data_IF_008803019378
#
_entry.id   IF_008803019378
#
_cell.length_a   1.000
_cell.length_b   1.000
_cell.length_c   1.000
_cell.angle_alpha   90.00
_cell.angle_beta   90.00
_cell.angle_gamma   90.00
#
_symmetry.space_group_name_H-M   'P 1'
#
loop_
_entity.id
_entity.type
_entity.pdbx_description
1 polymer ?
#
# COMPACT_ATOMS: atom_id res chain seq x y z
N UNK A 1 33.20 46.73 -62.65
CA UNK A 1 33.06 48.53 -62.88
C UNK A 1 32.29 48.93 -61.96
N UNK A 2 32.38 49.88 -60.79
CA UNK A 2 31.41 50.64 -60.19
C UNK A 2 30.78 50.14 -59.28
N UNK A 3 30.31 49.92 -58.10
CA UNK A 3 30.83 51.12 -57.03
C UNK A 3 29.77 51.82 -56.70
N UNK A 4 28.84 51.89 -55.77
CA UNK A 4 28.06 52.52 -55.08
C UNK A 4 27.39 51.84 -53.87
N UNK A 5 28.35 52.24 -52.39
CA UNK A 5 28.47 53.47 -51.62
C UNK A 5 27.19 53.97 -51.72
N UNK A 6 26.55 53.47 -50.40
CA UNK A 6 25.94 54.92 -49.18
C UNK A 6 26.54 54.27 -48.41
N UNK A 7 26.45 55.85 -47.52
CA UNK A 7 27.56 56.18 -45.98
C UNK A 7 26.54 56.90 -45.68
N UNK A 8 26.01 57.12 -44.50
CA UNK A 8 25.61 58.36 -43.60
C UNK A 8 24.75 57.61 -42.18
N UNK A 9 25.25 58.03 -41.08
CA UNK A 9 26.09 58.66 -40.44
C UNK A 9 25.94 58.14 -38.93
N UNK A 10 26.46 57.77 -38.13
CA UNK A 10 26.40 56.92 -36.58
C UNK A 10 26.06 58.25 -35.40
N UNK A 11 25.16 57.79 -34.43
CA UNK A 11 25.12 58.50 -32.96
C UNK A 11 25.81 57.32 -32.09
N UNK A 12 26.85 57.96 -31.77
CA UNK A 12 27.42 56.99 -30.59
C UNK A 12 26.26 57.35 -29.26
N UNK A 13 26.63 56.39 -28.49
CA UNK A 13 25.90 56.51 -27.13
C UNK A 13 26.31 55.51 -26.33
N UNK A 14 27.57 55.20 -25.68
CA UNK A 14 27.48 54.82 -24.17
C UNK A 14 26.80 53.22 -23.32
N UNK A 15 27.88 52.37 -23.35
CA UNK A 15 27.76 51.32 -22.83
C UNK A 15 26.67 51.68 -20.81
N UNK A 16 26.14 50.96 -20.51
CA UNK A 16 26.33 50.50 -19.18
C UNK A 16 25.00 50.19 -18.69
N UNK A 17 25.09 48.48 -18.33
CA UNK A 17 24.36 47.86 -16.91
C UNK A 17 23.23 47.72 -16.28
N UNK A 18 22.40 46.90 -16.47
CA UNK A 18 21.70 45.72 -15.18
C UNK A 18 20.64 46.62 -14.89
N UNK A 19 19.49 46.30 -15.42
CA UNK A 19 18.12 46.33 -14.09
C UNK A 19 16.89 44.76 -14.67
N UNK A 20 18.20 43.72 -14.23
CA UNK A 20 17.50 42.51 -13.91
C UNK A 20 16.50 42.29 -12.30
N UNK A 21 15.58 43.34 -12.36
CA UNK A 21 15.09 43.39 -11.17
C UNK A 21 13.43 44.31 -11.23
N UNK A 22 12.94 43.36 -11.79
CA UNK A 22 11.42 43.85 -11.64
C UNK A 22 10.20 42.64 -12.48
N UNK A 23 10.86 41.34 -12.67
CA UNK A 23 9.75 40.37 -13.31
C UNK A 23 9.27 39.81 -12.07
N UNK A 24 10.32 39.80 -10.67
CA UNK A 24 9.97 39.22 -9.61
C UNK A 24 8.96 39.80 -8.62
N UNK A 25 8.87 41.13 -8.68
CA UNK A 25 8.43 42.40 -7.92
C UNK A 25 6.68 41.99 -8.80
N UNK A 26 6.26 42.06 -10.08
CA UNK A 26 5.38 42.03 -10.45
C UNK A 26 4.65 40.34 -10.59
N UNK A 27 5.50 39.39 -10.57
CA UNK A 27 5.14 37.86 -10.07
C UNK A 27 4.56 37.89 -8.80
N UNK A 28 4.54 38.88 -7.66
CA UNK A 28 4.24 38.42 -6.48
C UNK A 28 3.74 39.31 -5.98
N UNK A 29 3.00 40.48 -6.78
CA UNK A 29 1.97 41.26 -6.41
C UNK A 29 0.50 40.86 -7.30
N UNK A 30 1.20 40.14 -7.42
CA UNK A 30 -0.69 39.15 -8.33
C UNK A 30 -0.45 37.86 -7.84
N UNK A 31 0.28 37.77 -6.42
CA UNK A 31 0.50 36.17 -5.95
C UNK A 31 -0.33 36.39 -4.56
N UNK A 32 -0.69 37.54 -3.88
CA UNK A 32 -0.74 37.70 -2.60
C UNK A 32 -2.31 37.88 -2.35
N UNK A 33 -3.17 38.09 -3.35
CA UNK A 33 -4.75 38.71 -2.84
C UNK A 33 -5.87 37.68 -3.38
N UNK A 34 -5.75 36.40 -4.38
CA UNK A 34 -6.67 35.86 -4.93
C UNK A 34 -6.48 34.57 -4.38
N UNK A 35 -5.18 34.26 -4.22
CA UNK A 35 -5.48 32.72 -3.35
C UNK A 35 -6.04 31.96 -1.92
N UNK A 36 -6.39 33.36 -1.20
CA UNK A 36 -6.48 33.32 -0.02
C UNK A 36 -8.37 32.67 0.15
N UNK A 37 -9.32 33.72 -0.47
CA UNK A 37 -10.58 32.78 -0.67
C UNK A 37 -11.12 32.00 -1.48
N UNK A 38 -10.06 31.89 -2.52
CA UNK A 38 -10.16 30.50 -3.17
C UNK A 38 -9.72 29.65 -2.39
N UNK A 39 -8.64 28.92 -1.64
CA UNK A 39 -8.57 28.22 -0.73
C UNK A 39 -9.46 27.71 0.65
N UNK A 40 -9.89 28.82 0.95
CA UNK A 40 -11.28 28.19 1.70
C UNK A 40 -11.87 27.75 0.84
N UNK A 41 -12.39 28.26 -0.44
CA UNK A 41 -13.93 27.74 -0.95
C UNK A 41 -13.04 26.51 -1.18
N UNK A 42 -12.10 25.69 -1.79
CA UNK A 42 -11.61 24.73 -2.28
C UNK A 42 -12.01 23.74 -1.17
N UNK A 43 -11.11 23.70 0.29
CA UNK A 43 -11.23 23.13 1.21
C UNK A 43 -13.01 22.78 1.67
N UNK A 44 -13.93 23.81 1.87
CA UNK A 44 -15.31 23.90 2.14
C UNK A 44 -16.11 22.40 0.33
N UNK A 45 -15.32 22.80 -0.53
CA UNK A 45 -15.97 21.55 -1.92
C UNK A 45 -15.17 20.10 -1.14
N UNK A 46 -13.93 20.28 -1.32
CA UNK A 46 -13.14 18.82 -0.83
C UNK A 46 -13.84 18.32 0.74
N UNK A 47 -14.35 18.89 1.49
CA UNK A 47 -14.94 18.35 2.74
C UNK A 47 -16.89 17.90 2.45
N UNK A 48 -17.33 18.80 1.52
CA UNK A 48 -18.96 18.27 1.04
C UNK A 48 -18.54 16.74 0.29
N UNK A 49 -17.43 16.01 -0.22
CA UNK A 49 -17.53 15.19 -1.08
C UNK A 49 -18.73 13.62 -0.54
N UNK A 50 -18.92 13.25 -0.91
CA UNK A 50 -19.07 11.93 -0.47
C UNK A 50 -18.19 11.25 -0.28
N UNK A 51 -18.57 9.68 0.35
CA UNK A 51 -17.48 8.89 0.67
C UNK A 51 -17.36 8.04 -0.43
N UNK A 52 -18.14 7.90 -1.57
CA UNK A 52 -18.22 7.20 -2.65
C UNK A 52 -17.40 8.48 -3.87
N UNK A 53 -17.55 9.34 -3.62
CA UNK A 53 -16.78 10.75 -4.65
C UNK A 53 -15.80 10.72 -4.49
N UNK A 54 -15.18 10.84 -3.19
CA UNK A 54 -14.09 10.92 -2.12
C UNK A 54 -13.19 9.40 -2.79
N UNK A 55 -13.72 7.87 -2.64
CA UNK A 55 -13.01 7.20 -2.72
C UNK A 55 -12.94 6.67 -4.93
N UNK A 56 -13.94 7.17 -5.42
CA UNK A 56 -13.61 7.73 -7.22
C UNK A 56 -12.28 8.48 -7.63
N UNK A 57 -12.48 9.93 -6.73
CA UNK A 57 -11.76 10.94 -7.26
C UNK A 57 -9.48 10.31 -6.58
N UNK A 58 -10.29 9.97 -5.13
CA UNK A 58 -8.53 9.11 -5.12
C UNK A 58 -7.87 8.25 -6.06
N UNK A 59 -8.79 7.44 -6.35
CA UNK A 59 -8.30 6.25 -7.36
C UNK A 59 -7.97 6.94 -8.61
N UNK A 60 -8.47 7.63 -9.25
CA UNK A 60 -8.28 8.54 -10.31
C UNK A 60 -7.01 9.37 -10.32
N UNK A 61 -6.89 9.95 -9.38
CA UNK A 61 -5.45 10.52 -9.15
C UNK A 61 -4.61 9.58 -8.34
N UNK A 62 -4.19 8.58 -7.82
CA UNK A 62 -3.59 7.45 -7.42
C UNK A 62 -3.11 6.61 -8.83
N UNK A 63 -3.92 6.57 -9.51
CA UNK A 63 -3.32 5.17 -10.60
C UNK A 63 -3.33 6.46 -11.77
N UNK A 64 -3.73 7.62 -12.52
CA UNK A 64 -3.76 8.23 -13.36
C UNK A 64 -2.80 9.45 -13.24
N UNK A 65 -2.83 9.56 -12.37
CA UNK A 65 -2.27 11.56 -11.99
C UNK A 65 -2.75 12.19 -13.00
N UNK A 66 -2.26 13.38 -12.32
CA UNK A 66 -2.98 14.66 -12.23
C UNK A 66 -1.90 15.57 -13.35
N UNK A 67 -3.28 16.36 -14.51
CA UNK A 67 -2.57 16.49 -15.97
C UNK A 67 -2.40 15.21 -16.65
N UNK A 68 -2.61 14.31 -16.45
CA UNK A 68 -2.48 13.32 -17.74
C UNK A 68 -4.23 13.31 -18.68
N UNK A 69 -3.55 12.71 -19.72
CA UNK A 69 -5.09 11.98 -20.52
C UNK A 69 -4.88 10.94 -20.44
N UNK A 70 -6.25 10.01 -19.99
CA UNK A 70 -6.16 8.52 -20.08
C UNK A 70 -7.49 8.03 -20.29
N UNK A 71 -7.25 6.59 -20.76
CA UNK A 71 -8.70 6.26 -21.02
C UNK A 71 -8.95 5.23 -20.22
N UNK A 72 -10.29 5.19 -19.68
CA UNK A 72 -11.09 4.65 -18.82
C UNK A 72 -12.13 3.86 -19.00
N UNK A 73 -12.71 2.42 -18.63
CA UNK A 73 -14.02 2.21 -18.83
C UNK A 73 -15.06 2.48 -17.48
N UNK A 74 -15.85 2.67 -17.14
CA UNK A 74 -16.65 2.92 -15.77
C UNK A 74 -16.75 1.70 -15.14
N UNK A 75 -16.65 0.62 -15.96
CA UNK A 75 -16.27 -1.06 -15.10
C UNK A 75 -15.14 -1.06 -14.34
N UNK A 76 -13.72 -0.62 -14.87
CA UNK A 76 -12.69 -0.58 -14.41
C UNK A 76 -12.71 -0.13 -13.09
N UNK A 77 -13.63 1.22 -13.31
CA UNK A 77 -13.60 2.38 -11.93
C UNK A 77 -14.49 1.52 -10.55
N UNK A 78 -15.46 0.88 -11.06
CA UNK A 78 -16.12 -0.01 -10.10
C UNK A 78 -15.62 -1.40 -9.79
N UNK A 79 -14.58 -2.02 -10.43
CA UNK A 79 -13.72 -3.11 -9.77
C UNK A 79 -12.79 -2.63 -8.81
N UNK A 80 -11.98 -1.67 -8.85
CA UNK A 80 -11.78 -0.95 -8.36
C UNK A 80 -11.96 0.20 -6.95
N UNK A 81 -12.71 0.44 -7.05
CA UNK A 81 -13.31 1.07 -5.92
C UNK A 81 -14.88 0.73 -5.15
N UNK A 82 -15.68 -0.57 -5.29
CA UNK A 82 -16.68 -1.41 -5.00
C UNK A 82 -17.76 -0.28 -5.36
N UNK A 83 -17.75 0.89 -6.23
CA UNK A 83 -19.00 1.67 -6.23
C UNK A 83 -19.83 1.20 -7.64
N UNK A 84 -20.78 1.51 -7.38
CA UNK A 84 -21.82 0.90 -8.71
C UNK A 84 -21.53 1.51 -9.98
N UNK A 85 -21.62 0.93 -11.31
CA UNK A 85 -20.91 1.66 -12.47
C UNK A 85 -21.96 2.86 -12.59
N UNK A 86 -23.25 2.86 -12.43
CA UNK A 86 -24.06 3.94 -12.48
C UNK A 86 -23.77 5.11 -11.59
N UNK A 87 -23.33 4.78 -10.29
CA UNK A 87 -23.03 5.64 -9.24
C UNK A 87 -21.32 6.29 -9.82
N UNK A 88 -20.59 5.51 -10.52
CA UNK A 88 -19.54 6.15 -10.72
C UNK A 88 -19.52 7.22 -12.10
N UNK A 89 -21.02 6.87 -12.70
CA UNK A 89 -21.45 7.80 -13.92
C UNK A 89 -21.55 8.81 -13.59
N UNK A 90 -22.64 9.02 -12.76
CA UNK A 90 -23.12 10.12 -12.02
C UNK A 90 -21.63 10.98 -11.49
N UNK A 91 -21.24 10.24 -10.49
CA UNK A 91 -19.91 10.98 -9.81
C UNK A 91 -18.83 11.64 -11.15
N UNK A 92 -18.49 10.86 -12.23
CA UNK A 92 -17.44 11.46 -13.56
C UNK A 92 -18.53 12.54 -13.67
N UNK A 93 -19.78 12.77 -14.14
CA UNK A 93 -20.75 13.95 -14.66
C UNK A 93 -20.34 14.83 -13.48
N UNK A 94 -20.34 14.69 -12.12
CA UNK A 94 -20.23 15.84 -11.44
C UNK A 94 -19.18 16.35 -11.22
N UNK A 95 -18.12 15.27 -11.16
CA UNK A 95 -16.40 16.10 -10.65
C UNK A 95 -16.14 16.76 -12.91
N UNK A 96 -17.05 16.28 -13.55
CA UNK A 96 -16.63 17.22 -14.68
C UNK A 96 -17.70 18.68 -14.59
N UNK A 97 -18.67 18.68 -14.25
CA UNK A 97 -19.65 19.78 -13.74
C UNK A 97 -18.86 20.61 -12.46
N UNK A 98 -18.15 20.83 -12.08
CA UNK A 98 -17.40 20.73 -10.73
C UNK A 98 -16.27 21.44 -10.79
N UNK A 99 -15.40 21.08 -12.40
CA UNK A 99 -14.19 21.41 -12.60
C UNK A 99 -13.23 20.41 -12.34
N UNK A 100 -13.41 19.20 -11.66
CA UNK A 100 -12.45 18.55 -11.16
C UNK A 100 -11.48 17.95 -12.58
N UNK A 101 -12.53 17.80 -13.92
CA UNK A 101 -11.82 16.74 -14.62
C UNK A 101 -12.22 17.35 -15.91
N UNK A 102 -11.93 16.94 -17.49
CA UNK A 102 -12.52 16.73 -18.49
C UNK A 102 -13.13 15.20 -18.87
N UNK A 103 -13.88 14.97 -18.97
CA UNK A 103 -14.36 13.73 -19.96
C UNK A 103 -15.09 13.69 -21.11
N UNK A 104 -14.53 12.71 -21.81
CA UNK A 104 -14.74 12.98 -23.35
C UNK A 104 -15.51 10.97 -23.60
N UNK A 105 -16.29 11.00 -24.37
CA UNK A 105 -16.78 9.17 -24.79
C UNK A 105 -16.05 8.85 -26.10
N UNK A 106 -15.37 7.99 -25.63
CA UNK A 106 -14.77 7.39 -27.07
C UNK A 106 -14.61 5.75 -27.26
N UNK A 107 -14.54 5.71 -28.78
CA UNK A 107 -14.72 4.37 -29.42
C UNK A 107 -13.40 4.54 -30.27
N UNK A 108 -12.80 3.28 -29.85
CA UNK A 108 -11.36 3.51 -30.14
C UNK A 108 -11.43 1.80 -30.23
N UNK A 109 -11.44 1.55 -32.06
CA UNK A 109 -11.96 -0.26 -32.04
C UNK A 109 -13.03 -1.08 -31.01
N UNK A 110 -12.46 -2.27 -30.29
CA UNK A 110 -13.52 -2.72 -30.01
C UNK A 110 -13.37 -1.82 -28.16
N UNK A 111 -12.50 -1.08 -27.62
CA UNK A 111 -12.49 -0.08 -26.61
C UNK A 111 -13.77 1.14 -26.48
N UNK A 112 -14.69 0.99 -25.93
CA UNK A 112 -15.67 1.96 -25.57
C UNK A 112 -15.86 2.51 -24.20
N UNK A 113 -15.42 3.76 -23.72
CA UNK A 113 -15.04 4.32 -22.33
C UNK A 113 -14.93 5.70 -22.95
N UNK A 114 -14.08 5.78 -21.50
CA UNK A 114 -13.67 7.66 -21.24
C UNK A 114 -12.60 8.07 -21.41
N UNK A 115 -12.47 9.19 -22.26
CA UNK A 115 -11.17 9.90 -22.06
C UNK A 115 -11.43 10.86 -21.38
N UNK A 116 -10.12 10.74 -20.16
CA UNK A 116 -10.45 11.52 -18.76
C UNK A 116 -9.39 12.42 -18.69
N UNK A 117 -8.93 13.87 -18.69
CA UNK A 117 -8.13 14.43 -17.66
C UNK A 117 -8.92 15.48 -16.55
N UNK A 118 -7.75 14.88 -15.60
CA UNK A 118 -7.41 15.18 -14.30
C UNK A 118 -7.44 16.82 -14.10
N UNK A 119 -8.04 17.62 -13.96
CA UNK A 119 -7.31 19.43 -13.35
C UNK A 119 -6.15 19.79 -12.43
N UNK A 120 -5.35 20.15 -12.54
CA UNK A 120 -4.69 20.79 -11.59
C UNK A 120 -5.43 21.40 -10.05
N UNK A 121 -6.64 21.46 -10.59
CA UNK A 121 -7.58 21.72 -9.03
C UNK A 121 -7.30 20.10 -8.33
N UNK A 122 -7.26 19.18 -8.45
CA UNK A 122 -7.28 17.73 -8.16
C UNK A 122 -5.53 17.79 -7.54
N UNK A 123 -4.98 18.86 -7.57
CA UNK A 123 -3.47 18.57 -7.17
C UNK A 123 -4.21 19.33 -5.22
N UNK A 124 -5.01 20.04 -4.76
CA UNK A 124 -5.70 21.08 -3.80
C UNK A 124 -5.91 19.42 -2.92
N UNK A 125 -6.70 18.92 -3.64
CA UNK A 125 -7.34 17.88 -2.72
C UNK A 125 -6.73 16.14 -2.75
N UNK A 126 -5.27 16.55 -3.15
CA UNK A 126 -4.26 15.00 -2.27
C UNK A 126 -3.85 16.08 -1.60
N UNK A 127 -3.36 17.01 -1.31
CA UNK A 127 -2.54 18.18 -0.42
C UNK A 127 -3.73 17.85 0.68
N UNK A 128 -4.67 17.89 0.69
CA UNK A 128 -6.16 18.08 1.56
C UNK A 128 -6.17 17.13 2.53
N UNK A 129 -6.09 15.42 1.78
CA UNK A 129 -6.16 14.31 1.71
C UNK A 129 -4.72 14.04 3.41
N UNK A 130 -3.67 14.56 2.59
CA UNK A 130 -2.60 14.23 3.30
C UNK A 130 -2.26 15.01 4.38
N UNK A 131 -2.78 16.24 4.46
CA UNK A 131 -2.77 16.83 5.71
C UNK A 131 -4.01 16.74 6.88
N UNK A 132 -4.85 15.95 6.29
CA UNK A 132 -5.72 15.75 7.18
C UNK A 132 -5.23 14.83 7.75
N UNK A 133 -4.60 13.71 7.03
CA UNK A 133 -4.28 12.44 7.48
C UNK A 133 -3.40 12.49 8.34
N UNK A 134 -2.13 14.03 8.25
CA UNK A 134 -1.33 14.19 9.60
C UNK A 134 -1.95 14.59 10.04
N UNK A 135 -3.20 15.52 10.67
CA UNK A 135 -3.64 16.32 12.06
C UNK A 135 -4.40 14.66 12.53
N UNK A 136 -4.94 13.67 11.93
CA UNK A 136 -5.29 12.54 12.80
C UNK A 136 -4.31 11.85 13.79
N UNK A 137 -3.58 11.43 12.90
CA UNK A 137 -1.83 11.37 13.43
C UNK A 137 -1.48 12.11 14.83
N UNK A 138 -1.08 12.97 14.36
CA UNK A 138 -0.80 14.19 15.49
C UNK A 138 -1.63 14.44 16.84
N UNK A 139 -2.66 14.06 16.48
CA UNK A 139 -3.88 14.05 17.93
C UNK A 139 -3.67 13.20 18.71
N UNK A 140 -3.45 11.51 18.21
CA UNK A 140 -2.94 10.34 18.85
C UNK A 140 -1.79 10.25 19.66
N UNK A 141 -1.09 11.01 18.94
CA UNK A 141 0.84 10.47 19.53
C UNK A 141 1.22 11.83 20.26
N UNK A 142 0.89 13.33 20.09
CA UNK A 142 1.55 14.49 21.12
C UNK A 142 2.75 14.59 20.43
N UNK A 143 2.97 14.44 18.91
CA UNK A 143 4.32 15.41 18.31
C UNK A 143 3.99 16.68 17.60
N UNK A 144 4.78 17.65 18.19
CA UNK A 144 5.10 19.01 17.69
C UNK A 144 5.39 18.79 15.52
N UNK A 145 4.51 19.58 15.01
CA UNK A 145 4.71 19.64 13.20
C UNK A 145 5.29 21.12 13.43
N UNK A 146 6.83 21.35 13.66
CA UNK A 146 8.12 21.61 13.48
C UNK A 146 8.54 21.40 12.40
N UNK A 147 8.64 20.35 11.94
CA UNK A 147 9.84 19.91 10.79
C UNK A 147 9.20 19.80 9.15
N UNK A 148 8.41 20.22 8.92
CA UNK A 148 7.67 20.19 8.00
C UNK A 148 6.72 21.87 7.14
N UNK A 149 8.13 22.46 7.24
CA UNK A 149 7.95 23.56 6.34
C UNK A 149 9.17 23.77 5.03
N UNK A 150 9.93 22.75 4.62
CA UNK A 150 10.60 23.39 3.65
C UNK A 150 10.57 21.71 2.60
N UNK A 151 9.86 21.39 2.42
CA UNK A 151 9.96 20.44 1.36
C UNK A 151 9.54 20.73 0.17
N UNK A 152 10.27 21.73 -0.62
CA UNK A 152 10.48 22.31 -1.75
C UNK A 152 10.16 20.71 -2.75
N UNK A 153 8.88 20.40 -3.26
CA UNK A 153 8.43 19.89 -4.56
C UNK A 153 9.41 18.87 -5.09
N UNK A 154 9.37 17.65 -4.36
CA UNK A 154 9.84 16.82 -3.91
C UNK A 154 9.86 15.57 -5.42
N UNK A 155 10.80 15.77 -6.16
CA UNK A 155 11.44 15.21 -7.66
C UNK A 155 11.46 13.39 -7.29
N UNK A 156 11.11 12.99 -6.40
CA UNK A 156 11.02 11.74 -5.69
C UNK A 156 9.82 11.03 -5.78
N UNK A 157 9.61 9.74 -5.75
CA UNK A 157 8.08 9.00 -6.10
C UNK A 157 7.92 8.76 -4.57
N UNK A 158 6.47 8.83 -4.44
CA UNK A 158 6.02 8.25 -2.63
C UNK A 158 6.66 6.85 -2.05
N UNK A 159 7.12 5.97 -2.55
CA UNK A 159 7.37 4.92 -2.43
C UNK A 159 9.19 5.45 -2.19
N UNK A 160 9.91 6.18 -2.73
CA UNK A 160 11.61 6.74 -2.53
C UNK A 160 11.46 7.50 -1.11
N UNK A 161 10.31 8.46 -1.36
CA UNK A 161 9.54 9.30 0.17
C UNK A 161 9.62 7.96 1.22
N UNK A 162 8.88 7.14 0.94
CA UNK A 162 8.95 5.88 2.48
C UNK A 162 10.11 5.36 2.64
N UNK A 163 10.98 5.06 1.87
CA UNK A 163 11.77 4.51 2.28
C UNK A 163 13.37 5.44 2.80
N UNK A 164 12.82 6.70 2.04
CA UNK A 164 13.94 7.62 2.77
C UNK A 164 13.71 8.12 3.62
N UNK A 165 12.48 8.10 4.81
CA UNK A 165 11.66 8.20 6.12
C UNK A 165 12.44 7.16 6.84
N UNK A 166 12.80 5.98 6.82
CA UNK A 166 13.24 4.63 7.42
C UNK A 166 14.56 5.66 8.18
N UNK A 167 14.66 5.55 9.35
CA UNK A 167 16.21 5.89 10.51
C UNK A 167 16.75 4.65 10.46
N UNK A 168 18.08 5.22 10.67
CA UNK A 168 19.06 3.58 11.66
C UNK A 168 18.77 3.03 12.66
N UNK A 169 17.66 3.53 13.27
CA UNK A 169 17.05 3.02 14.67
C UNK A 169 16.53 1.96 14.07
N UNK A 170 15.34 2.12 13.27
CA UNK A 170 14.39 1.70 12.79
C UNK A 170 15.28 0.04 12.39
N UNK A 171 16.14 0.99 11.09
CA UNK A 171 16.52 -0.49 10.60
C UNK A 171 17.50 -1.44 11.35
N UNK A 172 18.17 -0.90 12.64
CA UNK A 172 18.76 -2.06 13.68
C UNK A 172 17.81 -2.59 14.21
N UNK A 173 16.38 -2.00 14.45
CA UNK A 173 15.07 -2.36 15.39
C UNK A 173 14.67 -3.47 14.39
N UNK A 174 14.74 -3.29 13.17
CA UNK A 174 13.67 -4.27 12.57
C UNK A 174 14.36 -5.72 11.85
N UNK A 175 16.19 -5.16 11.23
CA UNK A 175 16.46 -5.87 10.51
C UNK A 175 18.05 -5.82 10.95
N UNK A 176 18.40 -6.50 12.39
CA UNK A 176 19.57 -6.25 13.16
C UNK A 176 20.50 -6.97 12.53
N UNK A 177 20.48 -7.99 11.95
CA UNK A 177 21.65 -8.64 11.12
C UNK A 177 21.82 -7.72 9.56
N UNK A 178 21.01 -7.02 9.31
CA UNK A 178 21.39 -6.25 8.23
C UNK A 178 21.93 -5.14 8.62
N UNK A 179 21.22 -4.61 9.82
CA UNK A 179 22.36 -3.17 10.44
C UNK A 179 24.15 -4.12 10.87
N UNK A 180 23.84 -5.00 11.83
CA UNK A 180 24.96 -5.74 11.98
C UNK A 180 26.22 -5.94 10.94
N UNK A 181 26.19 -5.72 9.81
CA UNK A 181 26.79 -6.26 8.53
C UNK A 181 27.03 -4.36 7.96
N UNK A 182 26.93 -3.61 8.64
CA UNK A 182 26.80 -1.94 8.53
C UNK A 182 26.02 -1.02 7.15
N UNK A 183 25.20 -2.26 6.70
CA UNK A 183 23.91 -1.45 5.90
C UNK A 183 23.13 -1.02 6.65
N UNK A 184 22.91 0.94 6.66
CA UNK A 184 22.10 1.75 6.84
C UNK A 184 21.10 2.59 5.69
N UNK A 185 21.28 3.72 6.49
CA UNK A 185 20.24 4.72 5.29
C UNK A 185 21.10 5.57 4.36
N UNK A 186 22.26 5.38 4.52
CA UNK A 186 22.89 5.77 3.67
C UNK A 186 23.07 4.91 2.06
N UNK A 187 22.99 3.58 2.33
CA UNK A 187 22.87 3.00 1.23
C UNK A 187 21.14 2.30 0.83
N UNK A 188 20.63 2.89 1.63
CA UNK A 188 19.21 3.19 1.10
C UNK A 188 19.16 4.38 0.41
N UNK A 189 19.44 5.56 0.34
CA UNK A 189 19.62 6.99 -0.01
C UNK A 189 20.39 6.40 -1.28
N UNK A 190 21.45 6.32 -1.57
CA UNK A 190 22.25 5.51 -2.79
C UNK A 190 21.42 4.76 -3.61
N UNK A 191 20.58 3.75 -3.02
CA UNK A 191 19.60 3.02 -3.80
C UNK A 191 18.47 3.81 -4.24
N UNK A 192 18.05 4.68 -3.51
CA UNK A 192 16.53 5.17 -3.66
C UNK A 192 17.12 6.62 -5.02
N UNK A 193 18.40 7.27 -4.83
CA UNK A 193 18.85 8.14 -5.76
C UNK A 193 19.55 7.47 -6.98
N UNK A 194 18.99 6.51 -7.01
CA UNK A 194 20.22 5.82 -8.44
C UNK A 194 18.63 5.17 -9.39
N UNK A 195 17.57 4.56 -8.15
CA UNK A 195 16.82 3.90 -8.71
C UNK A 195 15.43 4.71 -9.19
N UNK A 196 14.95 6.01 -8.61
CA UNK A 196 14.28 6.62 -8.78
C UNK A 196 14.21 7.20 -10.05
N UNK A 197 15.59 8.26 -10.04
CA UNK A 197 16.29 8.98 -10.82
C UNK A 197 15.88 8.36 -12.15
N UNK A 198 16.07 7.21 -12.65
CA UNK A 198 15.30 6.26 -14.13
C UNK A 198 14.34 5.65 -14.24
N UNK A 199 13.27 6.10 -13.06
CA UNK A 199 12.18 5.58 -12.73
C UNK A 199 12.05 3.93 -12.84
N UNK A 200 13.23 3.10 -12.05
CA UNK A 200 13.04 1.70 -11.73
C UNK A 200 12.47 1.74 -10.51
N UNK A 201 11.61 0.55 -10.44
CA UNK A 201 10.47 0.34 -9.19
C UNK A 201 11.32 0.01 -7.91
N UNK A 202 11.11 0.57 -6.75
CA UNK A 202 11.35 0.37 -5.42
C UNK A 202 10.53 -0.63 -4.54
N UNK A 203 9.41 -0.59 -4.89
CA UNK A 203 8.31 -1.48 -4.38
C UNK A 203 8.93 -2.86 -3.36
N UNK A 204 9.96 -3.37 -3.37
CA UNK A 204 10.37 -4.61 -3.15
C UNK A 204 11.80 -4.52 -2.23
N UNK A 205 11.96 -3.38 -2.28
CA UNK A 205 13.28 -2.49 -1.16
C UNK A 205 13.07 -3.06 0.38
N UNK A 206 12.70 -2.19 0.78
CA UNK A 206 12.13 -2.52 2.64
C UNK A 206 12.34 -4.00 2.59
N UNK A 207 10.91 -5.16 1.69
CA UNK A 207 10.98 -6.33 2.05
C UNK A 207 11.89 -7.28 1.45
N UNK A 208 12.63 -6.90 0.57
CA UNK A 208 14.01 -7.39 0.72
C UNK A 208 15.31 -7.65 1.46
N UNK A 209 14.94 -6.45 2.33
CA UNK A 209 15.91 -6.60 3.64
C UNK A 209 15.24 -7.15 4.75
N UNK A 210 13.75 -7.75 4.88
CA UNK A 210 13.38 -8.76 5.64
C UNK A 210 14.00 -10.39 5.09
N UNK A 211 14.07 -10.39 3.67
CA UNK A 211 15.31 -11.46 2.99
C UNK A 211 16.60 -11.25 3.59
N UNK A 212 16.88 -10.64 3.29
CA UNK A 212 18.66 -10.37 3.37
C UNK A 212 18.61 -11.03 4.80
N UNK A 213 17.48 -10.15 5.71
CA UNK A 213 17.65 -10.40 7.19
C UNK A 213 17.82 -12.04 7.43
N UNK A 214 17.06 -12.29 7.08
CA UNK A 214 16.86 -14.17 7.21
C UNK A 214 17.82 -14.62 6.81
N UNK A 215 18.35 -14.36 5.54
CA UNK A 215 19.64 -14.89 4.63
C UNK A 215 21.09 -14.88 5.70
N UNK A 216 21.02 -13.75 6.00
CA UNK A 216 22.20 -13.90 7.31
C UNK A 216 22.12 -14.59 8.12
N UNK A 217 21.42 -14.52 9.04
CA UNK A 217 20.56 -15.28 10.25
C UNK A 217 20.68 -16.57 10.14
N UNK A 218 20.85 -17.29 8.32
CA UNK A 218 20.54 -18.81 8.31
C UNK A 218 21.25 -19.06 7.77
N UNK A 219 22.75 -18.21 7.75
CA UNK A 219 23.93 -19.17 7.14
C UNK A 219 24.53 -18.46 5.92
N UNK A 220 24.05 -17.20 5.98
CA UNK A 220 24.22 -15.95 4.82
C UNK A 220 24.19 -16.41 3.21
N UNK A 221 24.87 -15.43 2.53
CA UNK A 221 24.34 -15.62 1.15
C UNK A 221 25.80 -16.91 0.79
N UNK A 222 25.83 -17.40 -0.56
CA UNK A 222 26.00 -18.57 -1.25
C UNK A 222 26.12 -18.35 -2.88
N UNK A 223 27.50 -18.23 -3.30
CA UNK A 223 27.88 -17.89 -4.45
C UNK A 223 27.47 -19.19 -5.26
N UNK A 224 27.52 -19.12 -6.39
CA UNK A 224 26.80 -20.33 -7.77
C UNK A 224 27.86 -21.69 -7.91
N UNK A 225 29.13 -21.30 -6.81
CA UNK A 225 30.06 -22.56 -6.65
C UNK A 225 29.42 -22.99 -5.00
N UNK A 226 28.47 -22.34 -3.96
CA UNK A 226 27.94 -22.68 -3.12
C UNK A 226 28.72 -22.38 -1.68
N UNK A 227 29.65 -21.74 -2.02
CA UNK A 227 30.72 -21.07 -1.18
C UNK A 227 30.21 -19.92 -0.29
N UNK A 228 30.01 -19.38 0.75
CA UNK A 228 29.76 -18.46 1.21
C UNK A 228 30.61 -16.78 0.70
N UNK A 229 29.25 -15.62 0.68
CA UNK A 229 29.93 -14.64 -0.15
C UNK A 229 30.63 -14.02 0.86
N UNK A 230 32.33 -13.57 0.87
CA UNK A 230 32.77 -13.06 1.09
C UNK A 230 32.47 -11.45 1.86
N UNK A 231 31.76 -10.87 0.75
CA UNK A 231 31.62 -8.97 1.16
C UNK A 231 30.12 -9.30 1.00
N UNK A 232 29.55 -9.45 2.21
CA UNK A 232 28.04 -9.58 1.62
C UNK A 232 27.65 -8.09 1.75
N UNK A 233 27.66 -7.33 2.71
CA UNK A 233 27.72 -5.94 1.92
C UNK A 233 27.49 -5.33 0.70
N UNK A 234 28.54 -5.69 0.25
CA UNK A 234 28.57 -5.27 -1.16
C UNK A 234 27.88 -6.08 -1.89
N UNK A 235 27.93 -7.21 -1.62
CA UNK A 235 26.71 -8.21 -2.54
C UNK A 235 25.54 -7.79 -2.29
N UNK A 236 25.10 -7.54 -1.26
CA UNK A 236 23.88 -7.03 -0.95
C UNK A 236 23.32 -5.38 -1.82
N UNK A 237 24.12 -4.86 -1.43
CA UNK A 237 24.09 -3.58 -1.88
C UNK A 237 24.38 -3.42 -3.29
N UNK A 238 24.84 -4.40 -3.85
CA UNK A 238 25.21 -4.12 -5.61
C UNK A 238 23.37 -4.93 -6.33
N UNK A 239 23.11 -5.64 -5.59
CA UNK A 239 21.75 -6.83 -6.18
C UNK A 239 20.17 -5.33 -5.76
N UNK A 240 20.62 -4.84 -5.05
CA UNK A 240 19.39 -3.73 -4.32
C UNK A 240 19.76 -2.52 -5.11
N UNK A 241 20.74 -2.00 -5.50
CA UNK A 241 20.95 -1.18 -6.42
C UNK A 241 20.82 -1.69 -8.06
N UNK A 242 20.96 -2.65 -8.35
CA UNK A 242 20.72 -2.98 -9.49
C UNK A 242 19.09 -3.42 -10.00
N UNK A 243 18.53 -4.47 -9.22
CA UNK A 243 17.64 -4.54 -9.30
C UNK A 243 16.42 -4.11 -8.47
N UNK A 244 16.82 -3.63 -7.33
CA UNK A 244 15.82 -3.07 -6.67
C UNK A 244 14.92 -4.38 -5.92
N UNK A 245 15.03 -5.30 -5.61
CA UNK A 245 14.55 -6.49 -5.12
C UNK A 245 15.71 -7.37 -4.85
N UNK A 246 15.28 -8.40 -4.40
CA UNK A 246 16.16 -9.67 -3.97
C UNK A 246 15.42 -10.76 -3.77
N UNK A 247 15.52 -11.56 -4.20
CA UNK A 247 14.56 -13.67 -4.34
C UNK A 247 14.19 -13.88 -3.41
N UNK A 248 13.47 -13.95 -3.35
CA UNK A 248 12.82 -15.07 -1.73
C UNK A 248 13.42 -16.43 -1.02
N UNK A 249 14.05 -16.08 0.28
CA UNK A 249 14.74 -17.11 0.49
C UNK A 249 14.15 -18.44 0.58
N UNK A 250 14.48 -19.72 0.74
CA UNK A 250 14.08 -20.84 0.73
C UNK A 250 13.67 -20.76 2.28
N UNK A 251 12.28 -21.71 2.83
CA UNK A 251 12.42 -21.30 4.14
C UNK A 251 11.46 -20.27 4.64
N UNK A 252 11.84 -18.65 4.08
CA UNK A 252 11.29 -17.50 4.35
C UNK A 252 9.82 -17.84 4.59
N UNK A 253 8.75 -17.46 5.86
CA UNK A 253 7.68 -17.55 6.03
C UNK A 253 7.81 -15.78 6.27
N UNK A 254 6.44 -15.06 5.94
CA UNK A 254 6.11 -14.12 6.20
C UNK A 254 5.66 -13.34 7.55
N UNK A 255 5.38 -12.78 8.15
CA UNK A 255 4.77 -12.59 9.05
C UNK A 255 2.81 -13.20 8.92
N UNK A 256 2.60 -12.81 8.39
CA UNK A 256 0.94 -13.56 7.94
C UNK A 256 1.16 -14.41 7.85
N UNK A 257 1.85 -15.63 7.07
CA UNK A 257 1.91 -16.78 7.01
C UNK A 257 2.00 -17.42 8.46
N UNK A 258 3.48 -17.14 9.20
CA UNK A 258 3.49 -17.53 10.17
C UNK A 258 2.02 -17.26 11.27
N UNK A 259 1.43 -16.38 11.07
CA UNK A 259 0.51 -16.03 11.74
C UNK A 259 -0.52 -16.64 11.53
N UNK A 260 -0.68 -16.93 10.10
CA UNK A 260 -1.53 -18.54 9.81
C UNK A 260 -1.60 -19.38 9.90
N UNK A 261 -0.41 -19.81 10.17
CA UNK A 261 0.17 -21.40 10.71
C UNK A 261 -0.18 -21.73 11.99
N UNK A 262 0.23 -20.12 13.08
CA UNK A 262 -0.11 -20.71 14.39
C UNK A 262 -1.57 -20.77 14.47
N UNK A 263 -2.65 -19.98 13.83
CA UNK A 263 -4.15 -19.77 13.59
C UNK A 263 -4.42 -21.30 13.56
N UNK A 264 -4.02 -22.25 12.57
CA UNK A 264 -4.50 -23.53 12.17
C UNK A 264 -4.62 -24.83 13.26
N UNK A 265 -2.85 -24.29 13.75
CA UNK A 265 -2.34 -24.59 14.93
C UNK A 265 -3.47 -24.74 15.96
N UNK A 266 -3.35 -23.28 16.52
CA UNK A 266 -4.24 -23.33 17.53
C UNK A 266 -5.96 -23.79 17.18
N UNK A 267 -6.01 -23.77 15.62
CA UNK A 267 -7.45 -24.53 15.23
C UNK A 267 -7.54 -26.05 15.76
N UNK A 268 -6.60 -26.63 15.72
CA UNK A 268 -6.11 -27.98 15.95
C UNK A 268 -6.14 -28.52 16.92
N UNK A 269 -5.50 -27.45 17.81
CA UNK A 269 -5.75 -27.63 19.46
C UNK A 269 -7.10 -28.06 20.00
N UNK A 270 -7.51 -26.71 19.55
CA UNK A 270 -8.97 -26.85 19.84
C UNK A 270 -10.20 -27.50 19.28
N UNK A 271 -10.01 -28.50 18.36
CA UNK A 271 -11.06 -29.32 18.07
C UNK A 271 -10.43 -30.77 18.48
N UNK A 272 -9.03 -30.40 18.96
CA UNK A 272 -8.89 -32.33 19.29
C UNK A 272 -8.90 -31.99 21.41
N UNK A 273 -9.20 -30.82 21.53
CA UNK A 273 -9.50 -30.26 22.60
C UNK A 273 -10.74 -30.77 23.10
N UNK A 274 -12.05 -30.10 22.19
CA UNK A 274 -13.45 -30.49 21.94
C UNK A 274 -13.04 -32.12 21.65
N UNK A 275 -12.39 -32.85 20.61
CA UNK A 275 -12.62 -34.21 21.18
C UNK A 275 -12.24 -35.07 22.43
N UNK A 276 -11.07 -34.52 22.62
CA UNK A 276 -11.24 -35.04 23.50
C UNK A 276 -12.08 -34.92 25.00
N UNK A 277 -12.70 -33.47 25.20
CA UNK A 277 -13.88 -33.93 25.97
C UNK A 277 -15.26 -34.93 25.61
N UNK A 278 -15.38 -34.74 24.28
CA UNK A 278 -16.33 -35.67 23.61
C UNK A 278 -16.23 -36.77 24.18
N UNK A 279 -14.91 -37.61 24.39
CA UNK A 279 -14.36 -38.95 24.31
C UNK A 279 -14.20 -38.87 25.80
N UNK A 280 -14.15 -37.71 26.36
CA UNK A 280 -14.62 -38.54 28.36
C UNK A 280 -16.22 -38.23 28.24
N UNK A 281 -16.66 -37.68 27.97
CA UNK A 281 -18.21 -37.47 28.10
C UNK A 281 -18.83 -39.44 28.03
N UNK A 282 -18.17 -39.31 26.18
CA UNK A 282 -18.95 -40.81 26.08
C UNK A 282 -17.78 -42.29 27.05
N UNK A 283 -16.98 -42.08 27.47
CA UNK A 283 -16.45 -42.76 28.92
C UNK A 283 -17.18 -42.93 30.00
N UNK A 284 -17.57 -41.69 30.44
CA UNK A 284 -18.40 -41.78 31.28
C UNK A 284 -19.76 -41.98 31.20
N UNK A 285 -20.50 -41.81 30.58
CA UNK A 285 -21.54 -42.29 30.20
C UNK A 285 -21.79 -43.94 29.96
N UNK A 286 -20.65 -44.52 29.18
CA UNK A 286 -20.24 -46.27 29.07
C UNK A 286 -20.30 -46.35 30.18
N UNK A 287 -19.40 -45.91 31.39
CA UNK A 287 -19.13 -46.54 33.11
C UNK A 287 -20.46 -46.52 33.56
N UNK A 288 -21.61 -45.37 33.01
CA UNK A 288 -23.03 -45.24 34.37
C UNK A 288 -23.82 -46.16 33.64
N UNK A 289 -23.73 -47.17 32.21
CA UNK A 289 -24.54 -47.33 31.95
C UNK A 289 -24.60 -48.96 32.20
N UNK A 290 -25.64 -49.37 32.97
CA UNK A 290 -25.72 -50.85 33.55
C UNK A 290 -26.09 -51.75 32.05
N UNK A 291 -25.82 -52.99 32.74
CA UNK A 291 -25.63 -54.38 31.94
C UNK A 291 -27.05 -54.52 31.56
N UNK A 292 -28.63 -54.29 31.84
CA UNK A 292 -29.59 -54.12 31.51
C UNK A 292 -29.96 -53.42 30.29
N UNK A 293 -29.66 -52.12 30.61
CA UNK A 293 -29.62 -50.85 29.56
C UNK A 293 -28.58 -51.02 28.68
N UNK A 294 -27.51 -51.85 28.66
CA UNK A 294 -26.35 -51.92 27.23
C UNK A 294 -26.96 -53.22 26.62
N UNK A 295 -27.53 -54.15 27.12
CA UNK A 295 -28.51 -55.05 26.33
C UNK A 295 -29.34 -54.70 25.46
N UNK A 296 -30.49 -53.81 26.56
CA UNK A 296 -31.96 -53.12 25.73
C UNK A 296 -31.26 -52.41 24.61
N UNK A 297 -30.42 -51.34 24.13
CA UNK A 297 -29.52 -50.90 23.50
C UNK A 297 -28.77 -51.66 22.41
N UNK A 298 -28.26 -52.60 22.52
CA UNK A 298 -27.81 -53.69 21.63
C UNK A 298 -28.84 -54.82 21.16
N UNK A 299 -30.27 -54.99 21.94
CA UNK A 299 -31.31 -56.12 21.04
C UNK A 299 -31.31 -56.45 20.24
N UNK A 300 -30.74 -55.38 18.80
CA UNK A 300 -31.40 -55.68 17.24
C UNK A 300 -29.97 -55.08 16.46
N UNK A 301 -28.79 -55.49 16.85
CA UNK A 301 -27.86 -55.15 15.97
C UNK A 301 -26.95 -56.02 15.48
N UNK A 302 -26.61 -56.07 14.40
CA UNK A 302 -25.78 -56.80 13.52
C UNK A 302 -24.10 -56.37 13.57
N UNK A 303 -23.61 -55.12 14.24
CA UNK A 303 -22.59 -54.00 14.49
C UNK A 303 -22.40 -54.86 15.66
N UNK A 304 -20.19 -54.20 15.30
CA UNK A 304 -19.80 -54.53 16.32
C UNK A 304 -20.34 -53.60 17.82
N UNK A 305 -20.21 -53.96 18.86
CA UNK A 305 -20.98 -53.39 20.35
C UNK A 305 -20.35 -51.92 20.34
N UNK A 306 -19.07 -51.86 20.44
CA UNK A 306 -18.60 -50.79 20.94
C UNK A 306 -19.30 -49.35 19.42
N UNK A 307 -19.02 -50.26 18.54
CA UNK A 307 -19.17 -48.66 17.39
C UNK A 307 -21.01 -48.68 17.28
N UNK A 308 -21.37 -49.33 17.64
CA UNK A 308 -22.85 -48.92 17.88
C UNK A 308 -23.90 -48.31 19.12
N UNK A 309 -22.86 -48.53 20.10
CA UNK A 309 -22.97 -47.71 20.92
C UNK A 309 -22.61 -46.16 21.03
N UNK A 310 -21.01 -46.30 20.37
CA UNK A 310 -20.93 -45.01 20.05
C UNK A 310 -21.63 -43.71 19.29
N UNK A 311 -21.75 -44.89 18.10
CA UNK A 311 -22.97 -44.43 17.39
C UNK A 311 -24.40 -43.24 17.94
N UNK A 312 -25.13 -44.58 18.77
CA UNK A 312 -26.43 -44.50 19.95
C UNK A 312 -26.00 -43.43 20.83
N UNK A 313 -24.90 -43.41 21.52
CA UNK A 313 -24.69 -42.09 22.59
C UNK A 313 -24.52 -41.07 21.30
N UNK A 314 -23.54 -40.70 20.52
CA UNK A 314 -23.62 -39.27 19.91
C UNK A 314 -25.36 -38.93 18.87
N UNK A 315 -25.93 -39.85 18.69
CA UNK A 315 -27.04 -39.84 18.20
C UNK A 315 -28.26 -39.08 19.19
N UNK A 316 -28.56 -39.77 20.20
CA UNK A 316 -29.58 -39.80 21.25
C UNK A 316 -29.27 -39.17 22.24
N UNK A 317 -28.16 -39.45 22.60
CA UNK A 317 -27.43 -38.89 24.33
C UNK A 317 -26.76 -37.26 23.68
N UNK A 318 -26.03 -37.44 23.21
CA UNK A 318 -24.91 -35.87 23.15
C UNK A 318 -25.83 -35.47 22.11
N UNK A 319 -26.26 -36.05 20.90
CA UNK A 319 -27.07 -34.94 19.85
C UNK A 319 -28.64 -34.17 20.52
N UNK A 320 -28.75 -35.08 21.56
CA UNK A 320 -30.67 -34.05 22.14
C UNK A 320 -29.56 -33.04 23.42
N UNK A 321 -28.88 -33.51 23.66
CA UNK A 321 -28.09 -32.33 24.80
C UNK A 321 -27.46 -31.16 24.24
N UNK A 322 -27.35 -31.18 23.16
CA UNK A 322 -25.95 -29.99 22.61
C UNK A 322 -26.81 -29.41 20.86
N UNK A 323 -28.02 -29.75 20.93
CA UNK A 323 -28.55 -28.97 19.39
C UNK A 323 -29.40 -27.62 19.20
N UNK A 324 -28.69 -26.78 20.74
CA UNK A 324 -29.84 -25.68 20.62
C UNK A 324 -28.78 -24.26 20.47
N UNK A 325 -28.39 -23.42 19.86
CA UNK A 325 -27.38 -22.45 19.38
C UNK A 325 -26.18 -22.52 20.62
N UNK A 326 -24.56 -22.93 20.25
CA UNK A 326 -23.13 -22.18 20.51
C UNK A 326 -22.53 -22.66 19.46
#
# INVERSE_FOLDING_TARGET
>A
MSQGKLKLVGANGGANASSTVNAAAIAAANRGAVDGANRVSLKSVFTSLTKNMNAVLSFLIREYGIGSCFKVRCIDIHYATGVSVDTVQRILTKFAYEGFLTKRKIRDGRFQGLEINLKPICNHYQNYILNEASVALATVTGFQSSIVSSFNKSTYSEEALKILAVTDEEIKSKYPSVAGIGFGTDQLRQIVDKRDKYGEHLNMLLMSLEYVNYEIENGGFKDSKGKPVEKTLGYIFQVLLRAGRLSKPEGFKTAEEQAADEVEEQLRAVKEAKKRKIDALYEIWLHDLSDEEREAILQKTNTPSTRYLRHYWDTNIYGQKGGGND
#
